data_IF_320551141732
#
_entry.id   IF_320551141732
#
_cell.length_a   1.000
_cell.length_b   1.000
_cell.length_c   1.000
_cell.angle_alpha   90.00
_cell.angle_beta   90.00
_cell.angle_gamma   90.00
#
_symmetry.space_group_name_H-M   'P 1'
#
loop_
_entity.id
_entity.type
_entity.pdbx_description
1 polymer ?
#
# COMPACT_ATOMS: atom_id res chain seq x y z
N UNK A 1 -33.07 -20.40 40.49
CA UNK A 1 -33.91 -20.17 39.40
C UNK A 1 -33.56 -19.04 39.54
N UNK A 2 -33.26 -17.86 39.29
CA UNK A 2 -33.49 -16.13 39.04
C UNK A 2 -32.76 -15.99 37.61
N UNK A 3 -33.59 -16.08 36.97
CA UNK A 3 -33.26 -15.15 35.63
C UNK A 3 -32.87 -13.65 35.31
N UNK A 4 -31.43 -13.13 35.32
CA UNK A 4 -30.84 -12.18 34.69
C UNK A 4 -31.55 -12.10 33.55
N UNK A 5 -32.44 -11.00 33.35
CA UNK A 5 -32.24 -10.08 32.07
C UNK A 5 -31.07 -9.27 31.21
N UNK A 6 -30.48 -9.57 30.20
CA UNK A 6 -29.31 -9.36 29.79
C UNK A 6 -30.30 -8.13 28.76
N UNK A 7 -29.99 -6.98 28.98
CA UNK A 7 -30.08 -5.73 28.76
C UNK A 7 -28.88 -5.50 27.80
N UNK A 8 -28.44 -5.75 26.62
CA UNK A 8 -27.79 -5.49 25.21
C UNK A 8 -27.44 -3.98 25.28
N UNK A 9 -26.64 -3.07 25.63
CA UNK A 9 -26.01 -1.62 25.11
C UNK A 9 -25.55 -1.76 23.77
N UNK A 10 -26.14 -1.22 22.49
CA UNK A 10 -25.31 -1.36 21.57
C UNK A 10 -24.63 -0.03 21.56
N UNK A 11 -23.22 -0.22 21.97
CA UNK A 11 -22.34 0.35 21.56
C UNK A 11 -21.01 -0.23 21.56
N UNK A 12 -20.45 -0.78 20.55
CA UNK A 12 -18.73 -1.45 20.85
C UNK A 12 -18.45 0.39 20.26
N UNK A 13 -17.62 0.59 21.59
CA UNK A 13 -16.71 1.37 21.60
C UNK A 13 -15.12 1.14 20.43
N UNK A 14 -15.25 1.36 19.51
CA UNK A 14 -13.60 1.26 18.51
C UNK A 14 -12.22 1.69 19.79
N UNK A 15 -12.46 1.24 20.85
CA UNK A 15 -11.25 1.87 21.81
C UNK A 15 -9.78 1.34 21.14
N UNK A 16 -9.66 2.17 20.36
CA UNK A 16 -7.67 1.91 20.76
C UNK A 16 -7.18 0.24 20.48
N UNK A 17 -7.48 0.12 19.48
CA UNK A 17 -6.52 -1.32 18.98
C UNK A 17 -5.73 -1.25 18.08
N UNK A 18 -4.89 0.21 17.61
CA UNK A 18 -4.04 1.23 16.62
C UNK A 18 -2.71 0.86 17.22
N UNK A 19 -2.18 0.08 18.19
CA UNK A 19 -1.50 0.31 18.58
C UNK A 19 0.16 -1.24 18.69
N UNK A 20 -0.63 -2.02 18.63
CA UNK A 20 -0.28 -3.27 18.84
C UNK A 20 -0.28 -4.17 17.88
N UNK A 21 0.20 -4.86 17.19
CA UNK A 21 0.38 -6.10 15.96
C UNK A 21 0.00 -5.08 14.46
N UNK A 22 0.80 -4.77 13.87
CA UNK A 22 1.20 -4.72 12.58
C UNK A 22 2.58 -5.35 12.34
N UNK A 23 2.70 -6.48 12.86
CA UNK A 23 3.67 -7.35 12.60
C UNK A 23 2.90 -8.89 11.86
N UNK A 24 3.35 -8.29 10.69
CA UNK A 24 3.51 -9.79 9.62
C UNK A 24 2.54 -10.51 9.47
N UNK A 25 1.11 -9.95 8.59
CA UNK A 25 0.77 -11.30 7.89
C UNK A 25 1.34 -11.01 6.57
N UNK A 26 2.60 -12.04 6.16
CA UNK A 26 2.91 -12.75 5.24
C UNK A 26 1.26 -13.00 4.74
N UNK A 27 1.29 -12.84 3.45
CA UNK A 27 -0.30 -13.15 2.78
C UNK A 27 -0.99 -14.14 2.74
N UNK A 28 -0.79 -15.01 3.42
CA UNK A 28 -0.13 -16.42 3.88
C UNK A 28 -1.13 -17.44 2.60
N UNK A 29 -0.44 -18.31 1.91
CA UNK A 29 -1.04 -18.95 0.86
C UNK A 29 -0.95 -18.40 -0.20
N UNK A 30 0.16 -16.88 -0.52
CA UNK A 30 0.70 -16.10 -1.61
C UNK A 30 0.59 -17.71 -3.01
N UNK A 31 1.25 -18.78 -2.58
CA UNK A 31 1.01 -20.00 -3.64
C UNK A 31 -0.44 -20.00 -4.54
N UNK A 32 -1.42 -19.71 -3.73
CA UNK A 32 -2.78 -21.02 -3.87
C UNK A 32 -3.34 -19.19 -4.36
N UNK A 33 -2.83 -17.95 -4.64
CA UNK A 33 -4.10 -16.89 -4.66
C UNK A 33 -4.11 -16.90 -6.01
N UNK A 34 -5.03 -16.35 -6.98
CA UNK A 34 -5.17 -15.99 -8.04
C UNK A 34 -5.45 -14.22 -7.92
N UNK A 35 -3.82 -13.87 -8.30
CA UNK A 35 -4.02 -11.83 -7.56
C UNK A 35 -4.23 -11.19 -9.44
N UNK A 36 -4.31 -12.17 -10.60
CA UNK A 36 -4.87 -11.29 -11.33
C UNK A 36 -6.51 -11.27 -11.29
N UNK A 37 -6.93 -11.92 -10.91
CA UNK A 37 -8.51 -12.15 -10.58
C UNK A 37 -8.55 -11.17 -9.14
N UNK A 38 -7.54 -10.97 -8.16
CA UNK A 38 -7.68 -10.01 -7.17
C UNK A 38 -7.46 -8.30 -7.61
N UNK A 39 -6.76 -8.52 -8.72
CA UNK A 39 -6.13 -7.46 -9.42
C UNK A 39 -7.38 -6.76 -10.49
N UNK A 40 -8.45 -7.49 -11.07
CA UNK A 40 -9.49 -7.13 -11.24
C UNK A 40 -10.62 -6.61 -11.18
N UNK A 41 -10.81 -7.48 -9.86
CA UNK A 41 -11.89 -7.37 -8.84
C UNK A 41 -11.84 -5.71 -7.86
N UNK A 42 -12.75 -5.10 -8.51
CA UNK A 42 -12.66 -3.79 -7.80
C UNK A 42 -13.55 -3.08 -6.86
N UNK A 43 -14.22 -4.67 -6.51
CA UNK A 43 -15.09 -4.29 -5.41
C UNK A 43 -16.64 -3.14 -5.84
N UNK A 44 -16.46 -2.49 -4.73
CA UNK A 44 -17.14 -1.38 -4.94
C UNK A 44 -16.91 0.13 -5.35
N UNK A 45 -15.22 -0.16 -5.86
CA UNK A 45 -14.44 1.45 -5.94
C UNK A 45 -14.12 1.26 -7.45
N UNK A 46 -14.48 2.89 -8.14
CA UNK A 46 -14.31 3.79 -6.99
C UNK A 46 -15.37 4.83 -6.11
N UNK A 47 -14.41 4.80 -5.40
CA UNK A 47 -16.00 5.43 -4.47
C UNK A 47 -15.31 6.41 -3.07
N UNK A 48 -15.77 7.44 -2.75
CA UNK A 48 -15.66 8.03 -1.66
C UNK A 48 -16.30 8.22 -0.20
N UNK A 49 -15.81 8.41 0.52
CA UNK A 49 -16.25 8.37 1.90
C UNK A 49 -16.15 9.84 2.53
N UNK A 50 -17.12 10.00 3.26
CA UNK A 50 -16.89 11.48 4.39
C UNK A 50 -16.23 10.10 5.86
N UNK A 51 -15.13 10.69 6.26
CA UNK A 51 -14.91 10.27 7.73
C UNK A 51 -15.79 11.64 8.68
N UNK A 52 -16.03 10.71 9.99
CA UNK A 52 -16.06 11.58 11.09
C UNK A 52 -14.95 11.71 12.49
N UNK A 53 -14.19 10.88 12.58
CA UNK A 53 -13.31 10.82 13.59
C UNK A 53 -12.08 12.04 13.40
N UNK A 54 -12.22 12.71 14.41
CA UNK A 54 -11.48 13.80 14.64
C UNK A 54 -9.52 13.58 14.72
N UNK A 55 -9.61 13.15 14.85
CA UNK A 55 -8.07 12.40 15.18
C UNK A 55 -7.57 11.89 13.20
N UNK A 56 -8.43 10.95 13.13
CA UNK A 56 -8.59 10.83 11.37
C UNK A 56 -8.18 12.45 10.61
N UNK A 57 -9.28 12.58 10.76
CA UNK A 57 -9.45 13.81 10.19
C UNK A 57 -8.04 15.21 10.02
N UNK A 58 -7.28 15.26 11.49
CA UNK A 58 -6.40 16.27 11.81
C UNK A 58 -5.09 15.38 11.41
N UNK A 59 -4.82 14.23 11.26
CA UNK A 59 -3.70 13.52 10.41
C UNK A 59 -3.79 13.16 9.05
N UNK A 60 -5.03 13.22 8.30
CA UNK A 60 -4.71 13.55 7.20
C UNK A 60 -5.63 14.26 5.92
N UNK A 61 -5.85 15.51 7.10
CA UNK A 61 -5.67 16.90 6.42
C UNK A 61 -7.07 17.30 5.93
N UNK A 62 -8.22 16.44 6.09
CA UNK A 62 -9.68 16.36 5.72
C UNK A 62 -10.11 15.28 5.80
N UNK A 63 -11.50 15.35 5.05
CA UNK A 63 -12.61 14.64 5.97
C UNK A 63 -13.49 13.55 4.39
N UNK A 64 -12.69 13.81 3.25
CA UNK A 64 -13.25 13.87 2.35
C UNK A 64 -12.19 12.38 1.38
N UNK A 65 -12.29 11.49 1.84
CA UNK A 65 -11.52 9.98 1.69
C UNK A 65 -12.13 9.48 -0.03
N UNK A 66 -11.35 9.29 -0.49
CA UNK A 66 -11.27 8.37 -1.66
C UNK A 66 -10.70 7.22 -1.68
N UNK A 67 -11.40 6.15 -2.55
CA UNK A 67 -10.31 4.51 -2.36
C UNK A 67 -10.48 4.45 -3.85
N UNK A 68 -9.44 3.93 -4.41
CA UNK A 68 -9.44 3.93 -5.85
C UNK A 68 -9.27 2.16 -6.05
N UNK A 69 -9.55 2.17 -7.02
CA UNK A 69 -9.46 0.40 -7.63
C UNK A 69 -8.49 -0.07 -7.42
N UNK A 70 -7.46 -1.78 -7.31
CA UNK A 70 -6.81 -1.76 -7.66
C UNK A 70 -5.95 -1.85 -8.81
N UNK A 71 -6.80 -2.05 -9.68
CA UNK A 71 -6.19 -2.09 -11.56
C UNK A 71 -5.72 -0.58 -11.76
N UNK A 72 -5.80 0.58 -11.03
CA UNK A 72 -5.13 2.09 -10.95
C UNK A 72 -3.86 1.75 -10.55
N UNK A 73 -3.60 1.37 -9.08
CA UNK A 73 -2.28 0.83 -8.93
C UNK A 73 -1.15 0.23 -9.68
N UNK A 74 -1.33 -0.40 -10.64
CA UNK A 74 -1.12 -1.20 -11.46
C UNK A 74 -0.48 -0.36 -12.35
N UNK A 75 -1.64 0.26 -13.45
CA UNK A 75 -1.32 1.07 -14.30
C UNK A 75 -0.20 2.49 -13.74
N UNK A 76 -0.48 2.77 -12.93
CA UNK A 76 0.76 3.72 -12.00
C UNK A 76 2.03 3.49 -11.97
N UNK A 77 1.98 2.34 -11.28
CA UNK A 77 3.22 0.99 -11.27
C UNK A 77 3.98 0.64 -12.73
N UNK A 78 3.25 0.46 -13.92
CA UNK A 78 3.92 0.41 -14.80
C UNK A 78 4.54 1.63 -15.54
N UNK A 79 3.48 2.69 -14.86
CA UNK A 79 4.47 4.28 -15.70
C UNK A 79 5.98 4.42 -15.78
N UNK A 80 6.25 3.78 -14.09
CA UNK A 80 8.09 4.05 -13.70
C UNK A 80 8.74 3.93 -14.48
N UNK A 81 9.79 4.68 -14.93
CA UNK A 81 10.18 4.41 -15.64
C UNK A 81 11.77 3.63 -15.17
N UNK A 82 12.83 2.93 -15.97
CA UNK A 82 14.09 2.18 -15.29
C UNK A 82 14.91 3.27 -15.07
N UNK A 83 15.22 3.17 -13.76
CA UNK A 83 16.12 3.74 -12.88
C UNK A 83 15.39 5.22 -11.81
N UNK A 84 14.30 4.95 -12.23
CA UNK A 84 13.06 5.84 -10.88
C UNK A 84 12.31 4.69 -10.29
N UNK A 85 11.89 5.80 -9.12
CA UNK A 85 11.05 5.53 -8.02
C UNK A 85 9.87 5.98 -7.85
N UNK A 86 8.75 5.47 -7.03
CA UNK A 86 7.77 6.20 -6.94
C UNK A 86 7.35 5.96 -5.27
N UNK A 87 6.82 6.64 -4.66
CA UNK A 87 6.57 6.19 -3.33
C UNK A 87 4.79 5.59 -3.25
N UNK A 88 4.32 4.46 -2.39
CA UNK A 88 3.16 4.82 -2.18
C UNK A 88 2.22 5.81 -1.67
N UNK A 89 3.01 6.58 -1.46
CA UNK A 89 2.53 8.46 -0.63
C UNK A 89 2.15 9.10 -2.24
N UNK A 90 3.38 8.91 -3.05
CA UNK A 90 3.08 9.87 -4.10
C UNK A 90 1.97 10.00 -5.01
N UNK A 91 1.76 7.71 -5.02
CA UNK A 91 0.26 7.66 -5.52
C UNK A 91 -0.87 8.02 -5.14
N UNK A 92 -1.11 7.92 -3.76
CA UNK A 92 -2.06 8.14 -3.23
C UNK A 92 -2.45 9.96 -3.30
N UNK A 93 -1.42 10.35 -2.99
CA UNK A 93 -1.44 12.38 -3.55
C UNK A 93 -2.07 12.37 -4.95
N UNK A 94 -1.60 11.56 -6.18
CA UNK A 94 -2.18 11.66 -7.28
C UNK A 94 -3.44 11.30 -7.15
N UNK A 95 -3.90 9.83 -6.99
CA UNK A 95 -5.54 9.89 -7.17
C UNK A 95 -6.45 10.46 -6.23
N UNK A 96 -5.46 11.44 -4.69
CA UNK A 96 -6.45 12.16 -4.29
C UNK A 96 -7.03 13.72 -5.00
N UNK A 97 -5.94 13.98 -5.57
CA UNK A 97 -6.12 15.28 -6.45
C UNK A 97 -6.93 15.35 -7.67
N UNK A 98 -6.57 13.97 -8.24
CA UNK A 98 -7.47 14.01 -9.44
C UNK A 98 -8.42 13.69 -9.43
N UNK A 99 -9.10 13.09 -8.14
CA UNK A 99 -10.70 13.14 -7.93
C UNK A 99 -11.58 13.75 -7.43
N UNK A 100 -10.43 14.69 -6.67
CA UNK A 100 -11.20 16.13 -5.58
C UNK A 100 -11.34 15.71 -4.29
N UNK A 101 -10.68 14.69 -4.09
CA UNK A 101 -10.28 14.15 -2.47
C UNK A 101 -9.23 14.81 -1.79
N UNK A 102 -9.60 14.68 -0.52
CA UNK A 102 -8.46 15.38 0.72
C UNK A 102 -7.18 14.34 0.46
N UNK A 103 -7.49 12.96 0.69
CA UNK A 103 -7.10 12.04 0.89
C UNK A 103 -7.22 10.52 0.53
N UNK A 104 -6.38 10.34 -0.03
CA UNK A 104 -7.04 8.21 -0.61
C UNK A 104 -6.39 7.14 0.07
N UNK A 105 -7.34 6.22 0.48
CA UNK A 105 -7.17 5.64 1.89
C UNK A 105 -5.77 4.66 1.99
N UNK A 106 -5.50 4.76 3.09
CA UNK A 106 -3.73 3.93 3.07
C UNK A 106 -3.56 2.87 3.25
N UNK A 107 -4.61 2.26 3.85
CA UNK A 107 -4.83 0.63 3.98
C UNK A 107 -4.31 -0.14 2.74
N UNK A 108 -5.83 0.21 2.34
CA UNK A 108 -6.09 -0.66 0.79
C UNK A 108 -4.90 -0.41 -0.20
N UNK A 109 -3.95 0.94 -0.06
CA UNK A 109 -3.50 1.08 -1.55
C UNK A 109 -2.19 0.60 -1.11
N UNK A 110 -1.88 0.45 0.61
CA UNK A 110 -0.58 -0.51 0.81
C UNK A 110 -0.93 -2.00 0.11
N UNK A 111 -2.37 -2.51 0.65
CA UNK A 111 -2.68 -3.91 -0.10
C UNK A 111 -2.56 -3.94 -1.94
N UNK A 112 -3.49 -2.88 -2.49
CA UNK A 112 -3.19 -2.75 -4.03
C UNK A 112 -1.90 -3.20 -4.78
N UNK A 113 -1.08 -2.27 -4.13
CA UNK A 113 0.26 -2.32 -4.67
C UNK A 113 1.20 -3.62 -4.73
N UNK A 114 0.73 -4.18 -3.84
CA UNK A 114 1.12 -5.79 -2.80
C UNK A 114 0.65 -6.93 -4.14
N UNK A 115 -1.16 -6.72 -4.34
CA UNK A 115 -1.42 -7.47 -5.52
C UNK A 115 -0.79 -6.66 -6.62
N UNK A 116 -0.92 -5.91 -6.93
CA UNK A 116 -0.13 -5.68 -8.26
C UNK A 116 0.98 -6.14 -8.44
N UNK A 117 1.85 -6.04 -7.55
CA UNK A 117 3.47 -7.05 -7.44
C UNK A 117 3.27 -8.76 -8.06
N UNK A 118 2.42 -9.04 -7.26
CA UNK A 118 1.90 -10.74 -7.16
C UNK A 118 0.91 -10.71 -8.36
N UNK A 119 0.32 -10.03 -8.46
CA UNK A 119 -0.52 -9.85 -10.37
C UNK A 119 0.58 -10.04 -11.46
N UNK A 120 1.51 -9.15 -11.38
CA UNK A 120 2.60 -9.59 -12.11
C UNK A 120 3.80 -10.87 -12.27
N UNK A 121 4.19 -10.76 -11.00
CA UNK A 121 4.73 -12.15 -11.00
C UNK A 121 4.06 -13.32 -11.37
N UNK A 122 2.51 -13.04 -11.50
CA UNK A 122 2.01 -14.72 -12.00
C UNK A 122 1.96 -14.63 -13.67
N UNK A 123 2.34 -13.45 -14.37
CA UNK A 123 1.99 -13.18 -15.81
C UNK A 123 3.42 -12.95 -16.23
N UNK A 124 3.21 -13.88 -17.48
CA UNK A 124 4.73 -14.28 -18.48
C UNK A 124 4.76 -12.83 -19.29
N UNK A 125 3.39 -12.07 -19.41
CA UNK A 125 3.85 -10.88 -20.09
C UNK A 125 3.35 -9.57 -19.75
N UNK A 126 2.93 -8.21 -20.10
CA UNK A 126 2.72 -7.58 -19.26
C UNK A 126 3.50 -7.05 -17.98
N UNK A 127 4.83 -7.49 -17.34
CA UNK A 127 5.20 -7.12 -16.04
C UNK A 127 5.09 -5.39 -15.90
N UNK A 128 4.75 -5.57 -14.21
CA UNK A 128 4.67 -4.48 -13.69
C UNK A 128 5.74 -4.28 -12.57
N UNK A 129 6.94 -2.82 -13.16
CA UNK A 129 8.37 -2.92 -12.76
C UNK A 129 7.86 -2.69 -10.80
N UNK A 130 7.33 -3.48 -10.59
CA UNK A 130 6.63 -3.57 -9.04
C UNK A 130 7.92 -2.80 -7.93
N UNK A 131 8.88 -3.50 -7.82
CA UNK A 131 10.07 -3.45 -6.59
C UNK A 131 10.50 -1.58 -7.13
N UNK A 132 9.73 -0.46 -8.05
CA UNK A 132 10.15 0.43 -8.13
C UNK A 132 9.68 1.89 -7.40
N UNK A 133 8.46 0.57 -7.07
CA UNK A 133 7.13 1.35 -5.74
C UNK A 133 7.61 1.09 -4.53
N UNK A 134 8.20 2.04 -3.88
CA UNK A 134 8.35 2.12 -2.35
C UNK A 134 7.17 2.19 -1.40
N UNK A 135 7.46 2.36 0.04
CA UNK A 135 7.03 2.72 1.27
C UNK A 135 7.23 3.77 1.39
N UNK A 136 6.60 4.47 2.66
CA UNK A 136 7.15 6.08 2.73
C UNK A 136 8.59 5.71 3.02
N UNK A 137 9.03 6.83 2.85
CA UNK A 137 10.75 7.24 3.23
C UNK A 137 11.47 6.81 2.30
N UNK A 138 10.95 5.77 1.15
CA UNK A 138 12.07 5.14 0.00
C UNK A 138 12.48 3.89 0.68
N UNK A 139 11.66 3.26 1.69
CA UNK A 139 11.51 2.03 2.59
C UNK A 139 11.33 1.09 1.23
N UNK A 140 12.05 -0.45 1.15
CA UNK A 140 11.55 -1.09 0.45
C UNK A 140 10.41 -1.91 1.22
N UNK A 141 9.47 -2.74 0.19
CA UNK A 141 8.70 -3.42 0.45
C UNK A 141 8.75 -5.18 0.59
N UNK A 142 8.91 -5.56 1.67
CA UNK A 142 8.60 -7.11 1.93
C UNK A 142 7.80 -7.83 1.72
N UNK A 143 6.60 -7.27 1.37
CA UNK A 143 5.92 -7.98 1.03
C UNK A 143 5.09 -8.25 -0.37
N UNK A 144 6.73 -7.79 -1.39
CA UNK A 144 6.55 -8.11 -2.99
C UNK A 144 6.72 -9.79 -3.01
N UNK A 145 6.53 -10.03 -4.23
CA UNK A 145 7.52 -11.31 -5.06
C UNK A 145 8.81 -11.47 -4.26
N UNK A 146 9.09 -12.42 -4.06
CA UNK A 146 10.64 -12.58 -3.71
C UNK A 146 11.37 -12.44 -2.44
N UNK A 147 10.27 -11.55 -1.98
CA UNK A 147 11.05 -10.03 -0.57
C UNK A 147 11.52 -9.45 -0.55
N UNK A 148 12.41 -8.97 0.49
CA UNK A 148 13.39 -7.73 0.63
C UNK A 148 14.45 -8.21 -0.46
N UNK A 149 15.29 -9.05 -0.69
CA UNK A 149 16.36 -9.43 -1.42
C UNK A 149 16.39 -9.38 -2.83
N UNK A 150 14.82 -9.86 -3.36
CA UNK A 150 14.42 -9.59 -4.64
C UNK A 150 14.17 -8.12 -5.22
N UNK A 151 13.34 -7.95 -4.36
CA UNK A 151 12.95 -5.72 -4.55
C UNK A 151 14.97 -5.22 -4.37
N UNK A 152 15.69 -5.54 -3.28
CA UNK A 152 16.92 -5.09 -3.46
C UNK A 152 17.53 -4.98 -5.20
N UNK A 153 17.70 -6.30 -4.97
CA UNK A 153 18.69 -7.09 -6.23
C UNK A 153 18.24 -6.03 -7.58
N UNK A 154 16.36 -6.20 -7.94
CA UNK A 154 16.23 -5.28 -8.94
C UNK A 154 16.43 -3.85 -8.44
N UNK A 155 16.31 -3.45 -7.71
CA UNK A 155 16.61 -1.93 -7.56
C UNK A 155 18.33 -1.50 -7.85
N UNK A 156 18.79 -2.38 -7.39
CA UNK A 156 20.46 -2.52 -7.62
C UNK A 156 20.86 -2.55 -8.91
N UNK A 157 20.36 -3.29 -9.82
CA UNK A 157 20.33 -3.76 -11.41
C UNK A 157 19.89 -1.94 -12.09
N UNK A 158 19.23 -1.57 -11.25
CA UNK A 158 18.64 -0.21 -12.07
C UNK A 158 19.56 1.21 -11.91
N UNK A 159 20.84 0.94 -10.73
CA UNK A 159 21.83 1.42 -10.50
C UNK A 159 21.25 2.30 -8.91
N UNK A 160 20.51 1.68 -8.36
CA UNK A 160 19.96 2.00 -7.08
C UNK A 160 21.07 1.81 -5.92
N UNK A 161 21.46 2.39 -4.76
CA UNK A 161 21.82 2.54 -3.80
C UNK A 161 20.67 1.92 -2.71
N UNK A 162 21.71 0.84 -1.83
CA UNK A 162 20.33 0.75 -1.24
C UNK A 162 20.91 0.36 0.85
N UNK A 163 20.25 0.88 1.19
CA UNK A 163 21.16 1.65 2.76
C UNK A 163 20.18 0.48 4.04
N UNK A 164 20.56 -0.25 4.79
CA UNK A 164 20.53 -0.63 5.76
C UNK A 164 20.15 0.06 6.97
N UNK A 165 19.06 0.09 7.53
CA UNK A 165 18.77 1.23 8.88
C UNK A 165 18.37 -0.05 10.52
N UNK A 166 18.56 0.24 11.51
CA UNK A 166 18.24 -0.65 12.23
C UNK A 166 19.24 -1.75 12.72
N UNK A 167 19.03 -1.96 13.84
CA UNK A 167 20.11 -3.30 14.41
C UNK A 167 19.25 -4.67 14.75
N UNK A 168 18.27 -4.55 14.92
CA UNK A 168 16.95 -5.63 15.95
C UNK A 168 16.27 -5.72 14.58
N UNK A 169 15.42 -4.51 14.44
CA UNK A 169 14.18 -4.47 13.54
C UNK A 169 15.14 -3.86 12.04
N UNK A 170 15.90 -4.65 11.19
CA UNK A 170 16.21 -3.94 10.14
C UNK A 170 15.17 -3.92 8.66
N UNK A 171 15.30 -2.41 8.35
CA UNK A 171 14.75 -2.12 7.04
C UNK A 171 15.71 -1.46 5.94
N UNK A 172 15.62 -1.44 4.93
CA UNK A 172 15.99 -1.40 4.14
C UNK A 172 15.28 -0.42 3.53
N UNK A 173 16.24 0.75 2.50
CA UNK A 173 16.20 2.37 1.49
C UNK A 173 16.66 2.37 0.15
N UNK A 174 16.24 3.20 -0.05
CA UNK A 174 17.00 3.48 -1.38
C UNK A 174 17.29 4.69 -1.09
N UNK A 175 18.95 4.80 -1.08
CA UNK A 175 19.48 5.93 -0.97
C UNK A 175 19.23 7.38 -1.87
N UNK A 176 18.80 8.54 -1.25
CA UNK A 176 18.54 9.60 -1.93
C UNK A 176 17.18 9.31 -2.72
N UNK A 177 16.66 8.66 -2.40
CA UNK A 177 15.28 8.58 -3.45
C UNK A 177 14.67 9.20 -4.14
N UNK A 178 14.82 10.11 -3.49
CA UNK A 178 13.62 11.69 -4.30
C UNK A 178 14.75 12.18 -5.29
N UNK A 179 15.77 11.80 -5.38
CA UNK A 179 16.65 12.31 -6.65
C UNK A 179 16.25 11.51 -7.32
N UNK A 180 15.67 10.23 -7.26
CA UNK A 180 15.47 9.16 -8.73
C UNK A 180 13.67 9.26 -8.55
N UNK A 181 12.92 9.98 -7.95
CA UNK A 181 11.41 10.16 -7.98
C UNK A 181 11.00 10.35 -9.53
N UNK A 182 10.10 9.78 -9.84
CA UNK A 182 8.99 9.66 -10.49
C UNK A 182 7.62 10.73 -10.63
N UNK A 183 7.68 11.64 -11.05
CA UNK A 183 7.01 12.70 -10.99
C UNK A 183 5.32 12.33 -11.84
N UNK A 184 4.34 11.99 -11.06
CA UNK A 184 2.74 12.10 -12.04
C UNK A 184 2.32 13.79 -11.96
N UNK A 185 2.40 13.75 -13.29
CA UNK A 185 1.63 14.31 -13.99
C UNK A 185 -0.10 14.35 -14.87
#
# INVERSE_FOLDING_TARGET
>A
MKAKKFKQPHCMAYKNRLCLKQEVAIMANEDKKDFNAMLHDSKDMPKFQTITDEKSIEKYGGDRMYFAPPIDYDRIMKCVPYGKVITVGKIRGYFAEQNGADFTEPITAGIFVSIAAWASYQRSEDETPYWRTLKANGELNAKYPGGIEAQKEKLEAEGHTIIQRGRKNISYYVKDYEKAMFELN
#
